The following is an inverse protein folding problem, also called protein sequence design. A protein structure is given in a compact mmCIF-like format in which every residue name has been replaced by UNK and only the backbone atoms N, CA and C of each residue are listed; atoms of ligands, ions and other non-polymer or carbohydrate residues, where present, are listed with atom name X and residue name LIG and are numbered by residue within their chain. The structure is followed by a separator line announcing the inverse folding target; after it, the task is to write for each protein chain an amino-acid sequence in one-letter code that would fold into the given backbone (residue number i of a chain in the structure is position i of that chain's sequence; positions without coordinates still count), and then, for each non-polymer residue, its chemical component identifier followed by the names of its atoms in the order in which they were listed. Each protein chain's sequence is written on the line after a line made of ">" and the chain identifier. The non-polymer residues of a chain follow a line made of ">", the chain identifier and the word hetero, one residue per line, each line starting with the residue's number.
data_IF_356413566676
#
_entry.id   IF_356413566676
#
_cell.length_a   1.000
_cell.length_b   1.000
_cell.length_c   1.000
_cell.angle_alpha   90.00
_cell.angle_beta   90.00
_cell.angle_gamma   90.00
#
_symmetry.space_group_name_H-M   'P 1'
#
loop_
_entity.id
_entity.type
_entity.pdbx_description
1 polymer ?
#
# COMPACT_ATOMS: atom_id res chain seq x y z
N UNK A 1 8.93 -11.12 -70.86
CA UNK A 1 8.79 -10.28 -72.21
C UNK A 1 7.46 -10.36 -72.42
N UNK A 2 6.72 -9.67 -73.06
CA UNK A 2 6.54 -8.34 -72.88
C UNK A 2 5.95 -7.33 -72.40
N UNK A 3 6.09 -5.88 -72.71
CA UNK A 3 5.56 -4.74 -73.23
C UNK A 3 4.30 -3.81 -71.85
N UNK A 4 5.61 -3.43 -71.35
CA UNK A 4 5.43 -1.79 -71.17
C UNK A 4 4.16 -1.01 -71.84
N UNK A 5 3.15 -0.23 -70.76
CA UNK A 5 2.29 1.02 -71.23
C UNK A 5 2.59 1.90 -70.29
N UNK A 6 3.26 3.02 -71.01
CA UNK A 6 3.12 4.17 -70.25
C UNK A 6 2.29 4.96 -70.54
N UNK A 7 2.60 6.33 -69.88
CA UNK A 7 1.78 7.82 -69.56
C UNK A 7 0.24 8.09 -70.16
N UNK A 8 0.26 8.82 -68.63
CA UNK A 8 0.05 10.25 -68.73
C UNK A 8 -0.93 10.82 -67.46
N UNK A 9 0.39 11.51 -66.40
CA UNK A 9 0.40 12.82 -66.44
C UNK A 9 -0.88 13.78 -67.12
N UNK A 10 -1.41 14.34 -65.71
CA UNK A 10 -2.20 15.41 -65.69
C UNK A 10 -2.06 16.52 -64.15
N UNK A 11 -0.91 17.12 -64.14
CA UNK A 11 -0.72 17.74 -63.22
C UNK A 11 -2.00 18.52 -63.21
N UNK A 12 -2.27 18.54 -61.18
CA UNK A 12 -2.98 19.33 -60.70
C UNK A 12 -2.32 20.21 -60.41
N UNK A 13 -2.64 21.75 -60.99
CA UNK A 13 -2.02 22.61 -60.50
C UNK A 13 -2.28 22.97 -59.13
N UNK A 14 -0.69 23.07 -58.21
CA UNK A 14 -0.41 24.52 -57.37
C UNK A 14 -1.86 24.84 -57.19
N UNK A 15 -2.38 24.88 -55.92
CA UNK A 15 -3.54 25.68 -55.18
C UNK A 15 -2.23 26.02 -53.79
N UNK A 16 -1.09 26.93 -54.49
CA UNK A 16 -0.79 27.68 -53.37
C UNK A 16 -1.36 29.21 -52.47
N UNK A 17 -1.97 28.01 -51.98
CA UNK A 17 -2.49 28.69 -50.40
C UNK A 17 -1.39 28.93 -50.00
N UNK A 18 -1.19 30.53 -49.74
CA UNK A 18 -0.87 31.15 -48.99
C UNK A 18 -1.16 30.56 -47.90
N UNK A 19 -0.44 29.92 -47.02
CA UNK A 19 -0.68 29.63 -45.44
C UNK A 19 -0.27 30.91 -45.17
N UNK A 20 -1.26 32.08 -45.07
CA UNK A 20 -0.58 33.03 -43.62
C UNK A 20 -0.33 32.26 -42.72
N UNK A 21 0.76 32.54 -42.75
CA UNK A 21 1.71 31.60 -41.30
C UNK A 21 0.70 32.78 -39.69
N UNK A 22 -0.12 32.13 -39.09
CA UNK A 22 -0.62 33.18 -37.99
C UNK A 22 0.52 33.51 -37.31
N UNK A 23 0.34 35.63 -37.17
CA UNK A 23 1.17 36.00 -36.03
C UNK A 23 1.20 35.36 -35.17
N UNK A 24 2.06 34.57 -34.53
CA UNK A 24 2.44 33.64 -33.53
C UNK A 24 1.48 33.73 -32.45
N UNK A 25 0.55 32.35 -32.90
CA UNK A 25 -0.08 32.13 -31.40
C UNK A 25 0.55 31.55 -30.45
N UNK A 26 1.07 32.66 -29.70
CA UNK A 26 1.85 31.84 -28.37
C UNK A 26 0.78 30.74 -28.04
N UNK A 27 1.25 29.84 -27.26
CA UNK A 27 0.53 28.80 -26.01
C UNK A 27 -0.02 30.29 -25.04
N UNK A 28 -1.27 30.33 -24.65
CA UNK A 28 -1.46 30.51 -23.28
C UNK A 28 0.08 30.54 -22.26
N UNK A 29 0.58 30.96 -21.56
CA UNK A 29 1.43 31.17 -21.15
C UNK A 29 1.56 29.90 -19.72
N UNK A 30 0.19 29.60 -19.45
CA UNK A 30 -0.12 28.17 -18.86
C UNK A 30 0.13 26.69 -19.66
N UNK A 31 0.17 27.10 -21.04
CA UNK A 31 0.26 25.95 -21.86
C UNK A 31 1.64 25.80 -22.18
N UNK A 32 2.48 27.23 -22.20
CA UNK A 32 3.62 27.01 -22.11
C UNK A 32 4.73 26.45 -21.49
N UNK A 33 4.21 26.86 -19.81
CA UNK A 33 4.69 25.64 -18.51
C UNK A 33 4.53 24.63 -18.83
N UNK A 34 3.41 24.17 -18.84
CA UNK A 34 2.91 22.75 -19.14
C UNK A 34 3.55 21.99 -19.64
N UNK A 35 4.00 22.66 -20.92
CA UNK A 35 5.06 21.88 -22.01
C UNK A 35 6.51 21.68 -21.23
N UNK A 36 7.09 22.97 -20.68
CA UNK A 36 8.49 22.52 -20.15
C UNK A 36 8.51 21.66 -19.01
N UNK A 37 7.17 22.18 -17.99
CA UNK A 37 7.19 20.64 -17.02
C UNK A 37 7.18 19.36 -17.07
N UNK A 38 6.46 19.42 -18.46
CA UNK A 38 6.05 17.44 -19.07
C UNK A 38 7.43 17.25 -19.33
N UNK A 39 8.23 17.88 -19.73
CA UNK A 39 9.36 17.73 -20.90
C UNK A 39 10.74 17.27 -19.63
N UNK A 40 10.89 18.44 -18.37
CA UNK A 40 11.41 17.84 -17.40
C UNK A 40 11.13 16.82 -16.48
N UNK A 41 10.16 16.59 -16.63
CA UNK A 41 9.43 15.56 -15.64
C UNK A 41 9.60 14.00 -16.76
N UNK A 42 9.57 14.35 -17.84
CA UNK A 42 9.35 12.66 -18.73
C UNK A 42 10.92 12.36 -18.69
N UNK A 43 12.13 13.14 -18.38
CA UNK A 43 13.37 12.62 -18.35
C UNK A 43 13.45 12.21 -16.62
N UNK A 44 12.85 12.51 -15.65
CA UNK A 44 12.77 12.03 -14.11
C UNK A 44 12.31 11.18 -13.95
N UNK A 45 10.72 11.02 -14.81
CA UNK A 45 9.83 9.93 -14.56
C UNK A 45 10.24 8.76 -15.15
N UNK A 46 10.38 8.77 -16.79
CA UNK A 46 10.79 7.14 -17.28
C UNK A 46 11.57 6.72 -16.85
N UNK A 47 12.92 6.80 -16.01
CA UNK A 47 13.78 5.51 -15.47
C UNK A 47 12.86 4.61 -14.76
N UNK A 48 11.72 5.73 -13.79
CA UNK A 48 11.00 5.15 -12.92
C UNK A 48 9.58 4.33 -13.04
N UNK A 49 9.11 5.14 -14.17
CA UNK A 49 8.03 4.33 -15.00
C UNK A 49 8.94 2.50 -16.11
N UNK A 50 9.59 3.25 -16.50
CA UNK A 50 10.96 1.59 -17.40
C UNK A 50 10.94 0.72 -16.12
N UNK A 51 11.13 1.00 -14.58
CA UNK A 51 11.21 -0.08 -13.57
C UNK A 51 10.45 -0.40 -13.14
N UNK A 52 9.32 -0.07 -13.18
CA UNK A 52 7.54 -0.54 -12.63
C UNK A 52 7.37 -1.18 -13.91
N UNK A 53 7.35 -0.78 -15.20
CA UNK A 53 6.81 -2.09 -16.03
C UNK A 53 7.93 -3.27 -16.22
N UNK A 54 8.81 -3.37 -15.83
CA UNK A 54 10.02 -4.52 -15.74
C UNK A 54 9.25 -5.44 -14.51
N UNK A 55 9.03 -4.70 -13.63
CA UNK A 55 8.28 -5.48 -12.36
C UNK A 55 6.97 -5.92 -12.54
N UNK A 56 6.16 -5.55 -13.20
CA UNK A 56 4.80 -5.54 -13.26
C UNK A 56 5.17 -6.57 -14.56
N UNK A 57 6.28 -7.21 -15.64
CA UNK A 57 5.96 -7.93 -16.38
C UNK A 57 6.70 -9.09 -15.85
N UNK A 58 7.70 -8.90 -14.84
CA UNK A 58 8.20 -10.39 -14.45
C UNK A 58 6.52 -10.90 -13.27
N UNK A 59 5.68 -9.97 -12.88
CA UNK A 59 4.54 -10.38 -12.09
C UNK A 59 3.78 -11.11 -12.96
N UNK A 60 4.22 -10.58 -13.83
CA UNK A 60 2.63 -11.15 -15.23
C UNK A 60 2.86 -12.33 -15.37
N UNK A 61 1.75 -13.49 -14.96
CA UNK A 61 1.54 -14.87 -14.83
C UNK A 61 1.96 -15.93 -16.57
N UNK A 62 1.89 -15.20 -17.43
CA UNK A 62 1.82 -15.33 -18.87
C UNK A 62 3.00 -15.62 -19.55
N UNK A 63 4.54 -14.86 -18.94
CA UNK A 63 5.83 -15.53 -19.93
C UNK A 63 6.29 -16.52 -18.91
N UNK A 64 6.07 -17.61 -17.93
CA UNK A 64 6.73 -18.85 -17.64
C UNK A 64 6.38 -19.86 -18.49
N UNK A 65 6.04 -19.60 -19.55
CA UNK A 65 5.73 -20.97 -20.24
C UNK A 65 7.92 -21.30 -20.73
N UNK A 66 8.52 -22.32 -20.50
CA UNK A 66 9.38 -23.06 -21.10
C UNK A 66 10.53 -22.60 -20.53
N UNK A 67 10.91 -22.52 -19.26
CA UNK A 67 11.99 -23.40 -18.99
C UNK A 67 11.87 -24.75 -18.93
N UNK A 68 12.81 -25.62 -20.30
CA UNK A 68 13.05 -26.76 -20.28
C UNK A 68 12.65 -27.09 -18.69
N UNK A 69 12.32 -28.03 -17.97
CA UNK A 69 12.76 -28.33 -16.65
C UNK A 69 13.01 -29.79 -17.67
N UNK A 70 14.70 -29.62 -17.15
CA UNK A 70 15.37 -30.97 -17.10
C UNK A 70 14.98 -32.03 -15.86
N UNK A 71 14.26 -33.07 -16.73
CA UNK A 71 13.85 -33.97 -15.78
C UNK A 71 14.93 -34.49 -15.30
N UNK A 72 15.16 -33.93 -13.93
CA UNK A 72 16.02 -34.77 -12.67
C UNK A 72 15.41 -35.78 -12.46
N UNK A 73 16.68 -36.80 -12.96
CA UNK A 73 16.26 -38.21 -13.13
C UNK A 73 16.36 -38.21 -11.57
N UNK A 74 15.20 -39.34 -11.26
CA UNK A 74 14.91 -40.02 -9.78
C UNK A 74 17.02 -40.60 -9.64
N UNK A 75 17.82 -40.53 -10.18
CA UNK A 75 18.96 -41.56 -10.27
C UNK A 75 19.95 -40.40 -8.99
N UNK A 76 20.00 -39.25 -9.15
CA UNK A 76 20.30 -38.17 -8.67
C UNK A 76 19.83 -37.52 -7.03
N UNK A 77 18.71 -38.42 -6.85
CA UNK A 77 17.77 -37.96 -5.58
C UNK A 77 18.00 -39.30 -4.70
N UNK A 78 18.62 -40.31 -5.50
CA UNK A 78 18.59 -41.25 -4.71
C UNK A 78 20.30 -41.75 -4.00
N UNK A 79 21.08 -41.09 -4.95
CA UNK A 79 22.42 -40.97 -4.42
C UNK A 79 22.67 -40.08 -3.26
N UNK A 80 21.96 -38.78 -3.69
CA UNK A 80 22.10 -37.85 -1.87
C UNK A 80 21.12 -38.32 -1.27
N UNK A 81 20.34 -39.37 -1.32
CA UNK A 81 20.03 -39.43 0.44
C UNK A 81 20.98 -40.87 0.80
N UNK A 82 21.65 -41.44 0.07
CA UNK A 82 22.79 -42.76 0.36
C UNK A 82 24.18 -41.72 1.42
N UNK A 83 24.46 -40.72 1.36
CA UNK A 83 25.55 -39.83 1.98
C UNK A 83 24.88 -39.59 3.34
N UNK A 84 23.65 -39.64 3.70
CA UNK A 84 23.41 -39.44 5.06
C UNK A 84 23.17 -40.28 5.82
N UNK A 85 24.65 -40.90 6.10
CA UNK A 85 24.33 -41.72 7.38
C UNK A 85 24.21 -40.60 8.53
N UNK A 86 23.34 -40.92 9.37
CA UNK A 86 23.11 -40.76 10.88
C UNK A 86 24.22 -40.76 11.33
N UNK A 87 25.23 -39.94 11.41
CA UNK A 87 26.37 -38.81 12.41
C UNK A 87 25.30 -38.71 13.70
N UNK A 88 25.14 -39.94 15.16
CA UNK A 88 24.35 -39.84 16.29
C UNK A 88 25.88 -38.30 16.86
N UNK A 89 24.99 -37.03 16.61
CA UNK A 89 25.77 -35.90 17.17
C UNK A 89 25.28 -35.91 18.69
N UNK A 90 25.98 -36.70 19.72
CA UNK A 90 26.13 -36.27 20.87
C UNK A 90 26.40 -35.21 21.04
N UNK A 91 24.82 -34.62 21.87
CA UNK A 91 25.33 -33.11 22.15
C UNK A 91 26.13 -32.96 23.69
N UNK A 92 27.85 -33.22 23.13
CA UNK A 92 28.52 -32.29 24.52
C UNK A 92 27.72 -31.34 24.44
N UNK A 93 27.75 -31.05 25.90
CA UNK A 93 27.12 -30.25 26.51
C UNK A 93 28.48 -28.96 26.32
N UNK A 94 28.06 -28.23 25.12
CA UNK A 94 28.71 -26.17 24.72
C UNK A 94 28.26 -25.93 26.41
N UNK A 95 29.11 -25.66 27.08
CA UNK A 95 29.08 -24.75 28.29
C UNK A 95 29.46 -23.59 27.33
N UNK A 96 28.97 -22.97 26.58
CA UNK A 96 28.70 -21.53 26.26
C UNK A 96 28.05 -20.63 27.39
N UNK A 97 28.36 -20.41 28.10
CA UNK A 97 28.06 -19.50 29.81
C UNK A 97 28.11 -18.12 28.49
N UNK A 98 26.37 -18.45 28.24
CA UNK A 98 25.89 -17.26 27.19
C UNK A 98 25.77 -16.38 28.67
N UNK A 99 26.13 -14.93 28.74
CA UNK A 99 26.02 -14.20 29.51
C UNK A 99 24.94 -13.69 29.02
N UNK A 100 23.50 -13.96 29.42
CA UNK A 100 22.16 -13.44 29.69
C UNK A 100 22.37 -11.39 29.56
N UNK A 101 22.08 -11.06 28.31
CA UNK A 101 22.41 -9.69 28.23
C UNK A 101 21.14 -9.35 29.22
N UNK A 102 21.68 -8.31 30.16
CA UNK A 102 20.70 -8.02 30.43
C UNK A 102 19.16 -7.64 30.22
N UNK A 103 18.29 -8.06 30.52
CA UNK A 103 16.97 -8.11 29.44
C UNK A 103 16.57 -6.45 29.47
N UNK A 104 17.24 -6.17 28.30
CA UNK A 104 16.90 -4.35 28.34
C UNK A 104 15.34 -4.14 28.16
N UNK A 105 14.55 -3.49 28.52
CA UNK A 105 13.11 -3.45 28.55
C UNK A 105 12.76 -2.76 26.99
N UNK A 106 11.90 -2.81 26.18
CA UNK A 106 10.95 -2.88 25.35
C UNK A 106 11.18 -1.20 25.30
N UNK A 107 11.28 -0.61 24.00
CA UNK A 107 11.52 0.94 23.91
C UNK A 107 10.00 1.05 23.76
N UNK A 108 8.82 0.69 23.71
CA UNK A 108 7.60 1.13 23.71
C UNK A 108 6.96 1.47 25.33
N UNK A 109 6.19 2.58 25.33
CA UNK A 109 5.91 2.76 26.69
C UNK A 109 4.71 1.72 27.28
N UNK A 110 4.86 1.17 28.26
CA UNK A 110 4.22 0.62 29.26
C UNK A 110 4.33 -1.03 28.65
N UNK A 111 5.56 -1.54 27.96
CA UNK A 111 5.87 -2.72 27.18
C UNK A 111 6.56 -3.01 27.97
N UNK A 112 6.38 -4.36 29.20
CA UNK A 112 7.78 -5.08 29.87
C UNK A 112 8.30 -6.09 29.50
N UNK A 113 8.03 -5.95 28.00
CA UNK A 113 8.45 -7.46 27.66
C UNK A 113 10.35 -7.26 27.19
N UNK A 114 11.09 -8.41 27.42
CA UNK A 114 12.36 -8.48 27.09
C UNK A 114 12.94 -8.01 25.49
N UNK A 115 14.01 -6.80 25.52
CA UNK A 115 14.06 -7.01 23.93
C UNK A 115 15.03 -8.10 23.41
N UNK A 116 14.14 -7.92 22.22
CA UNK A 116 14.83 -9.36 20.85
C UNK A 116 16.14 -8.69 20.26
N UNK A 117 15.55 -7.23 19.26
CA UNK A 117 16.35 -6.91 18.12
C UNK A 117 16.04 -5.50 18.53
N UNK A 118 16.99 -4.08 17.75
CA UNK A 118 16.75 -2.98 17.64
C UNK A 118 16.11 -2.29 18.96
N UNK A 119 16.23 -2.41 19.95
CA UNK A 119 15.66 -2.08 21.27
C UNK A 119 14.23 -2.39 21.31
N UNK A 120 13.17 -3.16 20.44
CA UNK A 120 12.13 -3.70 20.90
C UNK A 120 12.06 -5.31 21.14
N UNK A 121 10.73 -5.16 21.49
CA UNK A 121 10.06 -6.46 21.88
C UNK A 121 9.98 -7.64 20.57
N UNK A 122 9.59 -8.63 19.76
CA UNK A 122 9.07 -9.26 18.99
C UNK A 122 7.99 -8.78 18.58
N UNK A 123 6.90 -8.54 18.95
CA UNK A 123 5.41 -8.15 18.93
C UNK A 123 6.07 -6.70 18.09
N UNK A 124 6.65 -5.79 19.17
CA UNK A 124 6.52 -4.27 18.56
C UNK A 124 7.70 -4.48 17.15
N UNK A 125 8.63 -5.35 17.23
CA UNK A 125 9.21 -5.53 15.80
C UNK A 125 8.87 -5.41 14.62
N UNK A 126 7.62 -6.95 14.88
CA UNK A 126 6.86 -6.94 14.03
C UNK A 126 6.00 -5.90 13.03
N UNK A 127 5.43 -4.77 14.07
CA UNK A 127 4.57 -3.37 14.03
C UNK A 127 5.83 -2.58 13.48
N UNK A 128 6.75 -2.52 14.04
CA UNK A 128 7.52 -1.79 13.06
C UNK A 128 8.27 -1.76 11.93
N UNK A 129 8.05 -3.47 11.77
CA UNK A 129 8.26 -4.08 9.84
C UNK A 129 7.31 -3.74 8.95
N UNK A 130 5.55 -3.74 9.89
CA UNK A 130 4.79 -3.49 8.94
C UNK A 130 4.24 -2.02 8.56
N UNK A 131 4.62 -0.71 9.86
CA UNK A 131 4.53 0.23 9.56
C UNK A 131 5.73 0.82 8.76
N UNK A 132 7.05 0.03 8.42
CA UNK A 132 8.01 0.64 7.62
C UNK A 132 7.55 0.37 5.85
N UNK A 133 7.13 -0.71 6.11
CA UNK A 133 6.87 -1.27 4.29
C UNK A 133 5.42 -0.76 3.84
N UNK A 134 4.20 -0.18 5.06
CA UNK A 134 3.78 0.65 4.86
C UNK A 134 3.40 2.20 4.50
N UNK A 135 4.68 2.65 4.68
CA UNK A 135 5.36 3.82 4.69
C UNK A 135 4.61 5.00 5.24
N UNK A 136 4.24 4.44 6.58
CA UNK A 136 3.34 5.20 7.73
C UNK A 136 4.13 5.11 9.38
N UNK A 137 5.25 4.93 9.35
CA UNK A 137 6.14 4.34 10.33
C UNK A 137 6.58 6.47 10.70
N UNK A 138 5.79 6.00 12.44
CA UNK A 138 5.95 7.19 12.66
C UNK A 138 7.49 7.77 13.35
N UNK A 139 8.29 9.13 13.61
CA UNK A 139 9.40 9.47 13.43
C UNK A 139 10.30 9.02 14.82
N UNK A 140 9.74 8.60 15.78
CA UNK A 140 9.73 8.24 16.78
C UNK A 140 10.09 7.03 17.05
N UNK A 141 9.90 5.83 16.20
CA UNK A 141 10.27 4.54 15.86
C UNK A 141 11.42 4.65 15.22
N UNK A 142 12.67 4.97 16.37
CA UNK A 142 13.98 4.92 15.71
C UNK A 142 14.93 3.79 16.35
N UNK A 143 15.62 3.15 15.39
CA UNK A 143 16.76 2.14 15.56
C UNK A 143 17.47 2.76 17.33
N UNK A 144 17.45 1.56 18.06
CA UNK A 144 18.03 1.30 19.56
C UNK A 144 17.38 2.30 20.29
N UNK A 145 16.24 2.61 20.26
CA UNK A 145 15.74 4.07 21.19
C UNK A 145 15.47 3.64 22.71
N UNK A 146 15.62 4.41 23.78
CA UNK A 146 15.47 4.07 24.87
C UNK A 146 14.15 3.25 25.17
N UNK A 147 14.25 2.22 26.62
CA UNK A 147 12.99 2.01 26.93
C UNK A 147 12.41 2.91 27.65
N UNK A 148 11.03 2.52 27.12
CA UNK A 148 9.82 3.16 27.44
C UNK A 148 9.93 4.59 27.04
N UNK A 149 10.65 4.88 25.94
CA UNK A 149 10.58 5.92 25.28
C UNK A 149 9.13 6.37 23.84
N UNK A 150 9.10 5.84 23.60
CA UNK A 150 8.38 5.40 22.23
C UNK A 150 6.14 5.37 22.48
N UNK A 151 6.02 6.16 21.95
CA UNK A 151 4.34 6.27 21.83
C UNK A 151 3.89 4.66 21.05
N UNK A 152 2.99 4.26 21.87
CA UNK A 152 2.25 2.81 21.59
C UNK A 152 1.64 3.79 20.22
N UNK A 153 1.45 3.84 18.76
CA UNK A 153 0.58 3.77 17.89
C UNK A 153 -0.42 3.02 17.74
N UNK A 154 -1.45 3.22 17.89
CA UNK A 154 -2.42 2.00 17.64
C UNK A 154 -2.93 2.55 16.44
N UNK A 155 -2.60 1.49 15.27
CA UNK A 155 -3.11 1.26 14.09
C UNK A 155 -5.21 1.74 14.26
N UNK A 156 -5.70 1.68 13.93
CA UNK A 156 -6.76 2.56 13.60
C UNK A 156 -7.13 1.51 12.78
N UNK A 157 -7.46 0.01 13.34
CA UNK A 157 -8.44 -1.16 13.05
C UNK A 157 -9.37 -0.26 12.11
N UNK A 158 -9.41 0.35 11.33
CA UNK A 158 -10.87 0.97 10.51
C UNK A 158 -11.48 -0.41 9.97
N UNK A 159 -12.44 -1.35 10.61
CA UNK A 159 -13.01 -2.12 10.38
C UNK A 159 -13.69 -1.45 9.00
N UNK A 160 -13.27 -1.95 7.88
CA UNK A 160 -13.65 -1.88 6.38
C UNK A 160 -15.38 -2.24 6.65
N UNK A 161 -16.11 -1.04 7.15
CA UNK A 161 -17.65 -0.65 7.38
C UNK A 161 -17.92 -1.12 5.80
N UNK A 162 -18.26 -2.75 5.69
CA UNK A 162 -18.78 -3.16 4.17
C UNK A 162 -20.14 -1.77 4.01
N UNK A 163 -19.95 -1.46 3.07
CA UNK A 163 -20.85 -0.49 2.41
C UNK A 163 -22.62 -0.87 2.56
N UNK A 164 -23.22 -1.47 3.83
CA UNK A 164 -24.62 -1.62 3.83
C UNK A 164 -25.27 -0.10 4.67
N UNK A 165 -26.03 0.47 4.26
CA UNK A 165 -26.29 1.71 4.73
C UNK A 165 -26.76 1.62 6.12
N UNK A 166 -26.78 2.32 7.02
CA UNK A 166 -27.24 2.94 8.61
C UNK A 166 -28.48 3.11 8.16
N UNK A 167 -29.56 2.43 8.23
CA UNK A 167 -30.81 2.63 8.35
C UNK A 167 -31.01 3.55 9.46
N UNK A 168 -31.35 4.57 9.76
CA UNK A 168 -32.38 5.21 10.53
C UNK A 168 -31.64 5.58 11.74
N UNK A 169 -30.87 6.90 11.57
CA UNK A 169 -30.86 7.71 12.77
C UNK A 169 -31.99 8.05 13.93
N UNK A 170 -32.14 7.26 14.85
CA UNK A 170 -32.68 7.20 15.89
C UNK A 170 -32.50 8.22 16.51
N UNK A 171 -33.23 9.82 16.20
CA UNK A 171 -33.85 10.63 16.98
C UNK A 171 -34.06 10.92 18.18
N UNK A 172 -33.17 10.99 19.86
CA UNK A 172 -34.35 11.00 21.01
C UNK A 172 -35.37 11.72 21.31
N UNK A 173 -36.33 11.11 21.21
CA UNK A 173 -37.40 11.73 21.47
C UNK A 173 -37.73 12.57 22.91
N UNK A 174 -36.92 13.85 22.70
CA UNK A 174 -37.17 14.32 24.07
C UNK A 174 -38.12 15.65 23.71
N UNK A 175 -38.63 15.82 22.89
CA UNK A 175 -39.52 17.23 22.76
C UNK A 175 -41.03 17.07 22.83
N UNK A 176 -41.53 15.47 22.75
CA UNK A 176 -43.19 15.37 23.05
C UNK A 176 -43.23 15.91 24.29
N UNK A 177 -43.06 16.89 24.83
CA UNK A 177 -43.76 17.62 26.14
C UNK A 177 -45.22 17.65 25.90
N UNK A 178 -45.49 18.09 27.01
CA UNK A 178 -47.21 19.01 27.21
C UNK A 178 -48.43 18.90 26.79
N UNK A 179 -48.90 17.68 26.14
CA UNK A 179 -50.25 17.33 25.79
C UNK A 179 -51.46 17.02 26.99
N UNK A 180 -50.72 16.38 27.53
CA UNK A 180 -52.26 15.57 28.34
C UNK A 180 -51.92 16.26 30.33
N UNK A 181 -51.61 17.40 30.50
CA UNK A 181 -51.65 17.41 31.69
C UNK A 181 -52.26 19.03 31.90
N UNK A 182 -52.76 19.66 30.91
CA UNK A 182 -53.72 20.88 31.31
C UNK A 182 -55.00 20.41 31.15
N UNK A 183 -55.86 19.19 30.82
CA UNK A 183 -57.24 19.13 30.47
C UNK A 183 -58.10 18.48 31.28
N UNK A 184 -57.37 18.29 32.68
CA UNK A 184 -57.87 17.36 33.85
C UNK A 184 -58.68 17.94 35.07
N UNK A 185 -58.16 19.55 35.33
CA UNK A 185 -58.61 19.98 36.36
C UNK A 185 -59.93 21.02 36.32
N UNK A 186 -61.13 20.89 35.90
CA UNK A 186 -62.51 21.52 35.65
C UNK A 186 -63.65 20.19 36.10
N UNK A 187 -63.60 19.45 36.60
CA UNK A 187 -65.19 19.57 37.24
C UNK A 187 -65.22 18.46 38.34
N UNK A 188 -65.67 19.27 39.98
CA UNK A 188 -66.49 19.02 40.23
C UNK A 188 -66.41 19.51 41.48
N UNK A 189 -67.21 20.67 41.68
CA UNK A 189 -67.48 21.15 43.16
C UNK A 189 -68.63 20.66 43.44
N UNK A 190 -68.46 19.98 45.04
CA UNK A 190 -69.12 20.71 45.67
C UNK A 190 -70.70 19.79 46.34
N UNK A 191 -71.13 19.89 48.05
CA UNK A 191 -70.86 19.36 48.94
C UNK A 191 -72.01 18.09 49.21
N UNK A 192 -71.73 16.93 50.15
CA UNK A 192 -73.29 16.28 51.10
C UNK A 192 -73.89 17.35 52.00
N UNK A 193 -75.35 17.34 51.65
CA UNK A 193 -76.16 17.45 52.97
C UNK A 193 -77.06 16.12 53.23
#
# INVERSE_FOLDING_TARGET
>A
MPRTRSLRSVSSLQSTRTSRVPASAQPPLEQAFRAVLREELAGQVSPLTASLLRIAESLSPGKQLRQPQRPLSNAAALSALAALAPVEAEHEDAELEESAPEARACAVIGCKRPVRSLGYCAAHYQKRRLMVASGRLHQAWTEDAAPHSIPDVILGRQRRETTEAPAAAVIPQAARASEDLASGFARRAAPRR
#
